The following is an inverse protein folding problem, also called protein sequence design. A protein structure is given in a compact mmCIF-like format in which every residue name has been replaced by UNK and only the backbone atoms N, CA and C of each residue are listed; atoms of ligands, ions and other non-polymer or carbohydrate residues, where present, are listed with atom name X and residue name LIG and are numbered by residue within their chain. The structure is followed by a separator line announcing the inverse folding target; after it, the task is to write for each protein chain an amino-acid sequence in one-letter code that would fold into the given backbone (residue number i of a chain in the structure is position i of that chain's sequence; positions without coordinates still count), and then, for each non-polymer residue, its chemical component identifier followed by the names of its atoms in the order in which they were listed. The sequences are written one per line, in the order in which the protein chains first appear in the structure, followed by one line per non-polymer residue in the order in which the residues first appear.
data_IF_937019428857
#
_entry.id   IF_937019428857
#
_cell.length_a   1.000
_cell.length_b   1.000
_cell.length_c   1.000
_cell.angle_alpha   90.00
_cell.angle_beta   90.00
_cell.angle_gamma   90.00
#
_symmetry.space_group_name_H-M   'P 1'
#
loop_
_entity.id
_entity.type
_entity.pdbx_description
1 polymer ?
#
# COMPACT_ATOMS: atom_id res chain seq x y z
N UNK A 1 29.04 -47.98 -10.62
CA UNK A 1 28.42 -47.01 -9.81
C UNK A 1 29.58 -45.55 -9.56
N UNK A 2 30.84 -46.22 -9.32
CA UNK A 2 32.01 -45.10 -8.88
C UNK A 2 31.94 -44.04 -9.99
N UNK A 3 31.60 -43.66 -11.66
CA UNK A 3 31.85 -42.76 -12.33
C UNK A 3 30.35 -42.02 -11.85
N UNK A 4 29.67 -42.25 -11.56
CA UNK A 4 28.35 -41.32 -11.85
C UNK A 4 28.79 -40.73 -10.49
N UNK A 5 29.45 -41.06 -9.36
CA UNK A 5 29.33 -40.31 -8.29
C UNK A 5 30.39 -39.58 -8.21
N UNK A 6 31.11 -39.51 -9.46
CA UNK A 6 32.43 -38.57 -9.46
C UNK A 6 32.07 -37.44 -10.65
N UNK A 7 31.23 -38.00 -11.61
CA UNK A 7 30.05 -36.89 -12.38
C UNK A 7 29.24 -36.20 -11.52
N UNK A 8 28.63 -36.61 -10.61
CA UNK A 8 27.63 -35.66 -9.52
C UNK A 8 28.69 -34.63 -8.42
N UNK A 9 29.91 -35.47 -8.02
CA UNK A 9 30.45 -34.40 -7.19
C UNK A 9 31.22 -33.24 -7.94
N UNK A 10 31.75 -33.50 -9.39
CA UNK A 10 32.08 -32.48 -10.11
C UNK A 10 30.74 -31.35 -10.94
N UNK A 11 30.04 -32.04 -10.82
CA UNK A 11 28.74 -30.82 -11.24
C UNK A 11 28.38 -30.11 -10.07
N UNK A 12 28.69 -30.74 -8.73
CA UNK A 12 28.05 -29.83 -7.67
C UNK A 12 28.96 -28.95 -7.13
N UNK A 13 30.54 -29.04 -7.11
CA UNK A 13 31.36 -28.31 -7.48
C UNK A 13 31.65 -27.32 -8.26
N UNK A 14 31.25 -27.44 -9.63
CA UNK A 14 30.98 -26.28 -10.78
C UNK A 14 29.61 -25.68 -10.23
N UNK A 15 28.76 -26.12 -9.50
CA UNK A 15 27.77 -25.02 -9.00
C UNK A 15 27.61 -24.51 -7.84
N UNK A 16 28.99 -25.19 -6.77
CA UNK A 16 29.30 -24.11 -5.38
C UNK A 16 30.09 -22.87 -5.86
N UNK A 17 30.99 -22.57 -6.87
CA UNK A 17 31.76 -21.68 -7.48
C UNK A 17 30.66 -20.95 -8.08
N UNK A 18 29.89 -21.06 -9.13
CA UNK A 18 29.33 -20.34 -9.56
C UNK A 18 28.07 -20.07 -8.92
N UNK A 19 27.57 -20.33 -7.61
CA UNK A 19 27.07 -19.43 -6.93
C UNK A 19 27.36 -18.36 -6.24
N UNK A 20 29.14 -19.15 -5.79
CA UNK A 20 29.98 -17.77 -4.99
C UNK A 20 30.17 -16.62 -6.23
N UNK A 21 30.21 -17.05 -7.22
CA UNK A 21 30.41 -16.20 -8.51
C UNK A 21 29.02 -14.90 -8.77
N UNK A 22 27.99 -15.92 -7.94
CA UNK A 22 26.65 -15.19 -7.79
C UNK A 22 26.77 -14.12 -6.76
N UNK A 23 27.05 -14.49 -5.42
CA UNK A 23 27.37 -13.85 -4.55
C UNK A 23 27.74 -12.24 -4.85
N UNK A 24 29.48 -12.49 -5.38
CA UNK A 24 30.22 -11.27 -5.72
C UNK A 24 29.20 -10.27 -6.78
N UNK A 25 28.99 -10.93 -7.94
CA UNK A 25 27.71 -10.25 -8.80
C UNK A 25 27.24 -9.27 -7.87
N UNK A 26 26.38 -10.09 -6.99
CA UNK A 26 25.02 -9.20 -6.20
C UNK A 26 26.32 -8.24 -5.10
N UNK A 27 26.94 -8.23 -4.99
CA UNK A 27 27.74 -7.47 -3.98
C UNK A 27 28.10 -6.35 -5.05
N UNK A 28 28.88 -6.45 -5.82
CA UNK A 28 29.07 -5.45 -6.76
C UNK A 28 28.10 -4.53 -6.95
N UNK A 29 26.57 -5.52 -7.52
CA UNK A 29 25.21 -4.74 -7.90
C UNK A 29 25.07 -3.56 -6.71
N UNK A 30 26.02 -3.40 -5.41
CA UNK A 30 25.22 -2.95 -4.74
C UNK A 30 26.31 -1.33 -4.49
N UNK A 31 26.91 -1.62 -5.10
CA UNK A 31 28.20 -0.26 -5.20
C UNK A 31 27.12 0.81 -6.54
N UNK A 32 27.73 2.30 -6.32
CA UNK A 32 26.79 2.96 -7.60
C UNK A 32 27.32 2.80 -8.89
N UNK A 33 28.33 1.41 -9.39
CA UNK A 33 28.54 1.23 -10.91
C UNK A 33 27.45 0.03 -10.65
N UNK A 34 26.15 -0.12 -10.15
CA UNK A 34 25.55 -1.31 -10.54
C UNK A 34 25.14 -1.36 -12.09
N UNK A 35 24.65 -0.54 -13.21
CA UNK A 35 24.26 -0.12 -13.82
C UNK A 35 25.37 -0.57 -14.92
N UNK A 36 26.33 -0.36 -14.75
CA UNK A 36 27.85 -0.81 -15.41
C UNK A 36 27.81 -2.43 -15.45
N UNK A 37 27.57 -2.74 -14.19
CA UNK A 37 28.09 -4.49 -13.82
C UNK A 37 26.89 -5.39 -14.20
N UNK A 38 25.31 -4.75 -14.22
CA UNK A 38 24.60 -5.42 -14.66
C UNK A 38 24.77 -5.20 -16.45
N UNK A 39 24.88 -4.40 -17.01
CA UNK A 39 25.25 -4.32 -18.50
C UNK A 39 26.42 -5.21 -18.93
N UNK A 40 27.93 -5.06 -18.21
CA UNK A 40 28.56 -5.98 -18.85
C UNK A 40 28.39 -7.95 -18.60
N UNK A 41 27.57 -8.01 -17.07
CA UNK A 41 26.97 -9.67 -17.36
C UNK A 41 25.98 -9.67 -18.37
N UNK A 42 25.07 -9.09 -19.19
CA UNK A 42 24.17 -9.47 -20.60
C UNK A 42 24.75 -9.11 -21.78
N UNK A 43 26.07 -8.42 -21.75
CA UNK A 43 26.63 -8.58 -22.88
C UNK A 43 27.93 -9.46 -23.08
N UNK A 44 28.37 -10.38 -21.80
CA UNK A 44 28.80 -11.43 -21.68
C UNK A 44 27.90 -12.71 -21.48
N UNK A 45 27.04 -12.61 -22.72
CA UNK A 45 25.99 -13.49 -22.54
C UNK A 45 25.52 -14.37 -21.13
N UNK A 46 25.58 -13.47 -20.18
CA UNK A 46 24.72 -13.81 -18.75
C UNK A 46 23.54 -13.84 -19.05
N UNK A 47 22.35 -14.13 -17.88
CA UNK A 47 21.14 -14.07 -18.68
C UNK A 47 19.95 -15.02 -17.25
N UNK A 48 19.35 -14.38 -17.13
CA UNK A 48 18.43 -14.67 -15.98
C UNK A 48 18.01 -15.87 -15.90
N UNK A 49 17.83 -16.91 -17.29
CA UNK A 49 17.81 -18.13 -17.31
C UNK A 49 18.35 -19.27 -16.53
N UNK A 50 20.01 -18.89 -17.13
CA UNK A 50 21.17 -19.45 -16.20
C UNK A 50 21.30 -19.54 -14.85
N UNK A 51 20.56 -18.19 -14.28
CA UNK A 51 20.50 -17.54 -12.95
C UNK A 51 19.82 -18.92 -12.35
N UNK A 52 18.78 -18.82 -12.66
CA UNK A 52 17.23 -19.70 -12.22
C UNK A 52 18.00 -20.85 -12.51
N UNK A 53 18.48 -22.14 -12.98
CA UNK A 53 19.18 -22.97 -13.47
C UNK A 53 20.16 -23.50 -12.21
N UNK A 54 20.98 -22.29 -11.68
CA UNK A 54 21.15 -22.66 -10.16
C UNK A 54 20.73 -22.95 -9.04
N UNK A 55 19.50 -22.76 -9.05
CA UNK A 55 18.50 -23.49 -8.15
C UNK A 55 17.94 -24.69 -8.82
N UNK A 56 17.81 -25.36 -7.13
CA UNK A 56 17.52 -27.27 -7.10
C UNK A 56 15.82 -26.94 -6.97
N UNK A 57 15.14 -27.67 -7.90
CA UNK A 57 13.80 -27.85 -7.63
C UNK A 57 13.09 -28.62 -6.32
N UNK A 58 14.18 -29.18 -5.96
CA UNK A 58 13.72 -30.19 -4.69
C UNK A 58 13.98 -29.56 -3.49
N UNK A 59 15.04 -28.45 -3.50
CA UNK A 59 15.62 -27.94 -2.43
C UNK A 59 14.65 -26.78 -2.14
N UNK A 60 13.73 -26.41 -1.23
CA UNK A 60 13.09 -24.91 -1.02
C UNK A 60 13.72 -24.22 0.32
N UNK A 61 14.60 -24.99 0.74
CA UNK A 61 15.19 -24.52 1.83
C UNK A 61 16.36 -24.09 1.95
N UNK A 62 16.82 -24.01 0.50
CA UNK A 62 18.35 -23.57 0.40
C UNK A 62 18.41 -22.19 0.53
N UNK A 63 18.39 -21.68 1.45
CA UNK A 63 18.56 -19.91 1.29
C UNK A 63 19.71 -19.04 0.86
N UNK A 64 21.22 -20.03 1.35
CA UNK A 64 22.29 -19.74 0.94
C UNK A 64 22.44 -19.50 -0.81
N UNK A 65 21.92 -20.71 -1.75
CA UNK A 65 21.59 -20.80 -3.00
C UNK A 65 20.49 -19.18 -3.42
N UNK A 66 19.27 -19.31 -2.87
CA UNK A 66 18.21 -18.73 -3.56
C UNK A 66 18.15 -17.55 -3.23
N UNK A 67 18.68 -16.70 -1.99
CA UNK A 67 18.99 -15.45 -1.41
C UNK A 67 19.93 -14.30 -2.72
N UNK A 68 20.82 -15.07 -3.16
CA UNK A 68 21.93 -14.23 -4.11
C UNK A 68 21.08 -14.37 -5.65
N UNK A 69 20.64 -15.59 -5.91
CA UNK A 69 19.74 -16.26 -7.46
C UNK A 69 18.64 -15.15 -7.49
N UNK A 70 17.46 -14.42 -6.00
CA UNK A 70 17.20 -13.67 -6.10
C UNK A 70 17.13 -12.36 -6.22
N UNK A 71 18.16 -11.95 -5.64
CA UNK A 71 18.91 -10.50 -6.02
C UNK A 71 19.46 -10.43 -6.83
N UNK A 72 20.32 -11.38 -7.57
CA UNK A 72 20.90 -10.85 -8.73
C UNK A 72 19.24 -10.83 -9.93
N UNK A 73 18.78 -11.62 -9.80
CA UNK A 73 17.29 -11.22 -10.85
C UNK A 73 16.95 -10.07 -10.83
N UNK A 74 16.64 -9.63 -9.72
CA UNK A 74 16.09 -8.49 -8.90
C UNK A 74 16.64 -7.12 -10.02
N UNK A 75 17.87 -7.39 -9.88
CA UNK A 75 18.73 -5.83 -10.95
C UNK A 75 19.06 -6.03 -11.74
N UNK A 76 18.54 -7.58 -12.48
CA UNK A 76 18.73 -7.70 -14.30
C UNK A 76 16.99 -7.33 -14.63
N UNK A 77 16.15 -7.14 -13.65
CA UNK A 77 14.57 -7.14 -14.44
C UNK A 77 14.69 -5.63 -14.29
N UNK A 78 15.76 -5.38 -13.15
CA UNK A 78 15.12 -3.57 -12.77
C UNK A 78 15.95 -2.84 -14.06
N UNK A 79 16.99 -3.50 -14.65
CA UNK A 79 18.12 -2.82 -15.39
C UNK A 79 17.34 -2.60 -17.08
N UNK A 80 16.73 -4.39 -17.43
CA UNK A 80 15.70 -4.20 -18.24
C UNK A 80 14.45 -3.06 -18.27
N UNK A 81 14.25 -3.13 -16.59
CA UNK A 81 13.06 -2.18 -17.25
C UNK A 81 13.44 -1.05 -17.57
N UNK A 82 14.60 -0.18 -17.21
CA UNK A 82 15.47 1.10 -17.47
C UNK A 82 15.89 1.55 -18.75
N UNK A 83 16.85 0.28 -19.21
CA UNK A 83 17.69 0.84 -20.25
C UNK A 83 17.95 -0.53 -21.32
N UNK A 84 17.33 -1.51 -20.85
CA UNK A 84 18.11 -2.95 -21.58
C UNK A 84 17.09 -3.68 -22.33
N UNK A 85 15.88 -2.55 -23.02
CA UNK A 85 14.96 -3.47 -23.49
C UNK A 85 15.06 -4.58 -24.95
N UNK A 86 16.20 -4.93 -24.80
CA UNK A 86 16.67 -5.45 -26.24
C UNK A 86 16.47 -7.14 -25.42
N UNK A 87 16.91 -7.58 -24.12
CA UNK A 87 16.88 -8.66 -23.36
C UNK A 87 15.45 -9.14 -22.66
N UNK A 88 14.06 -7.80 -22.93
CA UNK A 88 13.10 -8.08 -22.32
C UNK A 88 12.31 -9.23 -22.58
N UNK A 89 12.58 -9.58 -23.19
CA UNK A 89 11.36 -10.96 -23.78
C UNK A 89 12.34 -12.47 -23.34
N UNK A 90 13.66 -12.32 -23.27
CA UNK A 90 14.38 -13.37 -22.42
C UNK A 90 14.06 -13.20 -20.84
N UNK A 91 14.26 -12.30 -20.21
CA UNK A 91 13.72 -11.52 -18.83
C UNK A 91 12.43 -12.48 -18.46
N UNK A 92 11.34 -11.57 -19.32
CA UNK A 92 9.92 -11.92 -18.99
C UNK A 92 9.81 -13.75 -19.37
N UNK A 93 10.28 -14.75 -19.74
CA UNK A 93 10.25 -15.96 -19.87
C UNK A 93 10.87 -16.71 -18.73
N UNK A 94 12.03 -16.07 -18.58
CA UNK A 94 12.81 -16.89 -17.22
C UNK A 94 12.03 -16.29 -15.94
N UNK A 95 11.64 -15.24 -16.01
CA UNK A 95 10.81 -14.50 -14.89
C UNK A 95 9.23 -15.64 -14.80
N UNK A 96 8.48 -16.33 -16.17
CA UNK A 96 7.65 -17.25 -15.95
C UNK A 96 8.05 -18.20 -15.68
N UNK A 97 8.90 -18.82 -16.09
CA UNK A 97 10.16 -20.16 -15.47
C UNK A 97 10.14 -20.40 -14.35
N UNK A 98 10.48 -19.11 -13.55
CA UNK A 98 10.26 -19.11 -12.56
C UNK A 98 8.77 -19.20 -11.49
N UNK A 99 8.42 -18.36 -12.01
CA UNK A 99 6.75 -18.41 -11.02
C UNK A 99 6.09 -19.80 -11.47
N UNK A 100 6.48 -20.96 -12.40
CA UNK A 100 6.14 -21.79 -12.74
C UNK A 100 6.57 -22.93 -11.80
N UNK A 101 8.17 -22.98 -11.89
CA UNK A 101 9.28 -24.08 -10.84
C UNK A 101 9.62 -23.91 -9.79
N UNK A 102 9.33 -22.91 -9.41
CA UNK A 102 9.98 -22.26 -7.93
C UNK A 102 8.69 -21.62 -7.04
N UNK A 103 7.60 -21.95 -7.13
CA UNK A 103 6.73 -21.19 -6.82
C UNK A 103 6.57 -21.89 -5.46
N UNK A 104 7.28 -23.15 -4.75
CA UNK A 104 7.53 -23.81 -3.35
C UNK A 104 8.33 -22.54 -2.80
N UNK A 105 9.57 -22.37 -3.02
CA UNK A 105 10.41 -21.68 -3.19
C UNK A 105 9.95 -20.41 -2.71
N UNK A 106 9.52 -19.57 -2.81
CA UNK A 106 8.42 -18.22 -3.19
C UNK A 106 7.97 -18.18 -2.06
N UNK A 107 6.61 -19.53 -1.52
CA UNK A 107 6.07 -19.57 -0.63
C UNK A 107 6.59 -19.37 0.45
N UNK A 108 7.91 -20.81 0.48
CA UNK A 108 8.54 -21.02 1.61
C UNK A 108 9.22 -19.32 2.15
N UNK A 109 10.22 -18.34 0.94
CA UNK A 109 10.26 -17.26 1.56
C UNK A 109 9.44 -16.20 2.39
N UNK A 110 8.23 -16.48 1.20
CA UNK A 110 6.94 -15.56 2.35
C UNK A 110 6.43 -16.20 3.55
N UNK A 111 6.93 -17.40 4.02
CA UNK A 111 6.23 -18.03 4.83
C UNK A 111 6.67 -17.08 6.58
N UNK A 112 5.46 -17.71 7.45
CA UNK A 112 5.77 -17.35 8.58
C UNK A 112 6.91 -17.79 9.49
N UNK A 113 7.54 -18.70 8.88
CA UNK A 113 8.76 -19.42 9.70
C UNK A 113 9.70 -19.01 8.88
N UNK A 114 9.88 -17.72 8.04
CA UNK A 114 11.17 -17.19 7.44
C UNK A 114 11.33 -15.95 8.16
N UNK A 115 12.66 -15.69 7.81
CA UNK A 115 13.48 -15.01 7.90
C UNK A 115 13.11 -13.76 7.28
N UNK A 116 13.03 -12.35 8.09
CA UNK A 116 12.94 -11.20 7.69
C UNK A 116 13.21 -10.50 5.99
N UNK A 117 14.83 -11.23 6.38
CA UNK A 117 15.03 -10.61 4.93
C UNK A 117 15.16 -11.28 3.50
N UNK A 118 14.69 -12.92 4.24
CA UNK A 118 14.44 -13.62 2.92
C UNK A 118 12.94 -12.86 2.40
N UNK A 119 11.73 -12.30 2.80
CA UNK A 119 10.62 -11.87 2.93
C UNK A 119 10.94 -10.48 2.06
N UNK A 120 11.89 -9.79 2.22
CA UNK A 120 12.15 -8.64 1.14
C UNK A 120 12.74 -8.99 0.37
N UNK A 121 13.87 -9.95 0.30
CA UNK A 121 14.14 -10.54 -0.95
C UNK A 121 13.30 -10.94 -1.96
N UNK A 122 12.46 -11.83 -1.72
CA UNK A 122 10.73 -12.46 -2.42
C UNK A 122 10.50 -11.31 -3.11
N UNK A 123 9.90 -10.50 -2.32
CA UNK A 123 8.89 -8.86 -2.32
C UNK A 123 9.57 -8.20 -3.71
N UNK A 124 10.94 -7.38 -3.16
CA UNK A 124 11.57 -7.09 -3.93
C UNK A 124 11.54 -7.84 -5.33
N UNK A 125 12.06 -9.24 -5.94
CA UNK A 125 11.65 -9.85 -6.76
C UNK A 125 10.34 -9.75 -7.75
N UNK A 126 9.36 -10.17 -6.74
CA UNK A 126 8.19 -9.86 -7.18
C UNK A 126 7.26 -8.56 -7.27
N UNK A 127 7.92 -7.68 -6.78
CA UNK A 127 7.64 -5.98 -7.01
C UNK A 127 7.92 -5.82 -9.28
N UNK A 128 9.39 -6.23 -8.78
CA UNK A 128 10.12 -6.10 -9.95
C UNK A 128 9.50 -6.44 -11.64
N UNK A 129 9.31 -8.05 -11.15
CA UNK A 129 8.07 -9.05 -11.96
C UNK A 129 6.95 -8.69 -12.03
N UNK A 130 6.51 -8.03 -11.19
CA UNK A 130 4.90 -7.39 -11.30
C UNK A 130 4.91 -6.00 -12.45
N UNK A 131 5.90 -5.35 -12.30
CA UNK A 131 6.11 -4.00 -13.10
C UNK A 131 6.50 -4.71 -14.84
N UNK A 132 7.29 -5.55 -14.13
CA UNK A 132 7.94 -6.08 -15.89
C UNK A 132 6.28 -6.40 -16.61
N UNK A 133 5.45 -7.47 -16.89
CA UNK A 133 4.34 -7.42 -17.54
C UNK A 133 2.93 -7.48 -17.18
N UNK A 134 2.03 -6.90 -17.77
CA UNK A 134 0.83 -7.22 -17.20
C UNK A 134 0.26 -8.85 -16.67
N UNK A 135 1.10 -9.58 -17.76
CA UNK A 135 0.74 -11.13 -17.78
C UNK A 135 1.43 -11.94 -16.78
N UNK A 136 2.91 -11.66 -15.81
CA UNK A 136 3.51 -11.71 -14.93
C UNK A 136 2.90 -11.13 -13.73
N UNK A 137 2.15 -10.06 -13.83
CA UNK A 137 1.69 -9.42 -12.76
C UNK A 137 0.56 -10.44 -12.14
N UNK A 138 -0.70 -11.01 -13.31
CA UNK A 138 -1.51 -11.52 -13.47
C UNK A 138 -0.82 -12.83 -12.66
N UNK A 139 -0.12 -13.73 -13.09
CA UNK A 139 0.43 -14.59 -12.69
C UNK A 139 0.53 -14.54 -10.73
N UNK A 140 1.59 -13.79 -10.53
CA UNK A 140 1.73 -13.72 -9.29
C UNK A 140 0.23 -13.66 -8.47
N UNK A 141 -0.64 -13.02 -9.06
CA UNK A 141 -1.83 -12.69 -8.04
C UNK A 141 -2.71 -13.76 -8.00
N UNK A 142 -1.94 -14.82 -9.64
CA UNK A 142 -3.17 -16.06 -9.33
C UNK A 142 -2.35 -16.97 -8.33
N UNK A 143 -0.95 -17.19 -7.95
CA UNK A 143 -0.47 -18.26 -7.71
C UNK A 143 0.50 -17.80 -6.13
N UNK A 144 0.58 -16.60 -6.42
CA UNK A 144 1.81 -15.86 -4.77
C UNK A 144 0.09 -15.96 -3.76
N UNK A 145 -0.34 -16.81 -3.45
CA UNK A 145 -1.31 -16.48 -1.93
C UNK A 145 -0.89 -16.24 -0.83
N UNK A 146 -1.11 -14.82 -0.10
CA UNK A 146 -0.80 -13.96 0.31
C UNK A 146 -1.41 -14.44 1.86
N UNK A 147 -1.98 -15.19 2.72
CA UNK A 147 -2.95 -15.38 3.65
C UNK A 147 -3.18 -13.86 4.26
N UNK A 148 -4.20 -13.86 4.77
CA UNK A 148 -4.80 -12.63 5.53
C UNK A 148 -3.74 -12.54 7.07
N UNK A 149 -3.30 -13.77 8.01
CA UNK A 149 -2.36 -13.73 8.78
C UNK A 149 -1.16 -13.16 8.16
N UNK A 150 -0.60 -13.56 6.95
CA UNK A 150 0.61 -12.85 6.81
C UNK A 150 0.70 -11.74 6.39
N UNK A 151 -0.15 -11.24 5.29
CA UNK A 151 -0.06 -9.99 5.07
C UNK A 151 -0.03 -8.82 6.59
N UNK A 152 -1.24 -9.59 7.61
CA UNK A 152 -0.96 -8.77 8.72
C UNK A 152 0.55 -8.46 9.19
N UNK A 153 1.42 -9.54 9.24
CA UNK A 153 2.61 -9.16 9.92
C UNK A 153 3.53 -8.70 8.55
N UNK A 154 3.38 -8.80 7.41
CA UNK A 154 3.98 -7.48 6.29
C UNK A 154 3.60 -6.05 5.83
N UNK A 155 2.68 -6.01 6.85
CA UNK A 155 2.25 -4.45 6.93
C UNK A 155 2.46 -4.13 8.45
N UNK A 156 2.88 -4.72 9.27
CA UNK A 156 3.46 -4.59 10.88
C UNK A 156 4.50 -3.71 11.03
N UNK A 157 5.04 -2.34 11.65
CA UNK A 157 5.78 -2.31 11.75
C UNK A 157 7.28 -2.81 12.53
N UNK A 158 8.27 -3.14 12.23
CA UNK A 158 9.39 -3.32 12.67
C UNK A 158 10.56 -2.33 13.39
N UNK A 159 10.78 -1.65 11.82
CA UNK A 159 11.42 -0.39 12.28
C UNK A 159 11.19 0.58 10.88
N UNK A 160 10.71 1.32 11.18
CA UNK A 160 10.33 2.04 10.14
C UNK A 160 10.87 3.28 9.59
N UNK A 161 12.30 3.54 10.32
CA UNK A 161 13.25 4.15 9.51
C UNK A 161 14.12 3.28 8.60
N UNK A 162 13.69 2.36 8.20
CA UNK A 162 15.17 1.40 7.73
C UNK A 162 14.32 0.47 6.37
N UNK A 163 15.00 -0.06 5.28
CA UNK A 163 14.50 -0.60 4.61
C UNK A 163 13.57 -1.83 4.60
N UNK A 164 12.11 -1.90 5.79
CA UNK A 164 10.99 -2.61 6.01
C UNK A 164 10.27 -3.58 5.42
N UNK A 165 10.71 -4.67 5.76
CA UNK A 165 9.62 -5.76 5.09
C UNK A 165 8.46 -4.91 4.82
N UNK A 166 7.95 -4.10 5.76
CA UNK A 166 6.54 -3.36 5.41
C UNK A 166 6.61 -2.27 4.17
N UNK A 167 7.73 -1.47 4.35
CA UNK A 167 8.00 -0.72 2.89
C UNK A 167 7.92 -1.44 2.02
N UNK A 168 8.69 -3.00 1.70
CA UNK A 168 9.41 -3.50 0.55
C UNK A 168 7.81 -4.17 0.09
N UNK A 169 6.28 -4.50 1.28
CA UNK A 169 5.45 -4.75 1.29
C UNK A 169 4.56 -3.38 0.26
N UNK A 170 4.83 -2.34 0.89
CA UNK A 170 4.01 -1.54 0.02
C UNK A 170 4.55 -1.35 -1.53
N UNK A 171 5.94 -1.56 -1.47
CA UNK A 171 6.24 -1.35 -2.85
C UNK A 171 5.81 -2.47 -4.07
N UNK A 172 5.71 -4.06 -3.34
CA UNK A 172 4.71 -4.98 -3.80
C UNK A 172 3.30 -4.92 -4.17
N UNK A 173 3.03 -3.89 -3.45
CA UNK A 173 1.39 -3.93 -3.76
C UNK A 173 1.16 -3.02 -4.68
N UNK A 174 1.87 -1.33 -4.70
CA UNK A 174 1.91 -0.52 -5.83
C UNK A 174 2.53 -0.60 -6.76
N UNK A 175 3.14 -1.76 -7.33
CA UNK A 175 3.67 -2.33 -8.47
C UNK A 175 2.62 -2.95 -9.55
N UNK A 176 1.19 -3.47 -8.96
CA UNK A 176 0.10 -3.82 -9.19
C UNK A 176 -0.37 -2.08 -10.08
N UNK A 177 -0.26 -1.62 -9.45
CA UNK A 177 -1.22 0.11 -9.52
C UNK A 177 -0.45 0.79 -10.84
N UNK A 178 0.94 0.72 -10.69
CA UNK A 178 1.82 1.75 -11.32
C UNK A 178 1.27 2.04 -12.91
N UNK A 179 1.25 0.81 -13.55
CA UNK A 179 0.71 0.96 -14.61
C UNK A 179 -0.95 0.81 -15.17
N UNK A 180 -1.57 1.40 -13.93
CA UNK A 180 -2.91 1.52 -14.89
C UNK A 180 -3.74 0.03 -15.51
N UNK A 181 -3.08 -0.60 -15.41
CA UNK A 181 -3.97 -1.86 -16.10
C UNK A 181 -5.04 -2.24 -15.47
N UNK A 182 -6.02 -2.20 -15.88
CA UNK A 182 -7.88 -2.63 -15.30
C UNK A 182 -7.37 -4.02 -15.01
N UNK A 183 -6.82 -5.26 -16.10
CA UNK A 183 -7.06 -6.21 -16.15
C UNK A 183 -5.69 -6.64 -14.93
N UNK A 184 -4.93 -5.96 -14.22
CA UNK A 184 -4.35 -6.27 -13.21
C UNK A 184 -4.90 -5.99 -12.00
N UNK A 185 -5.41 -4.36 -12.05
CA UNK A 185 -6.05 -3.96 -10.31
C UNK A 185 -7.31 -4.41 -10.48
N UNK A 186 -8.30 -5.22 -11.38
CA UNK A 186 -9.53 -5.74 -10.60
C UNK A 186 -9.27 -7.18 -10.31
N UNK A 187 -8.17 -7.84 -10.37
CA UNK A 187 -7.91 -9.25 -9.87
C UNK A 187 -6.91 -8.92 -8.48
N UNK A 188 -6.54 -7.85 -8.18
CA UNK A 188 -5.76 -7.34 -7.11
C UNK A 188 -7.06 -6.67 -6.14
N UNK A 189 -8.18 -6.30 -6.32
CA UNK A 189 -9.45 -5.77 -5.48
C UNK A 189 -10.09 -6.67 -5.06
N UNK A 190 -10.07 -7.99 -5.99
CA UNK A 190 -10.99 -9.31 -5.57
C UNK A 190 -10.28 -9.60 -4.37
N UNK A 191 -9.06 -9.83 -4.15
CA UNK A 191 -8.15 -9.88 -2.98
C UNK A 191 -8.65 -9.01 -1.51
N UNK A 192 -9.96 -9.39 -1.20
CA UNK A 192 -10.61 -8.12 -0.15
C UNK A 192 -9.95 -8.09 1.47
N UNK A 193 -9.31 -7.16 1.48
CA UNK A 193 -8.36 -6.98 2.55
C UNK A 193 -7.33 -6.42 2.40
N UNK A 194 -6.44 -6.85 1.43
CA UNK A 194 -5.04 -7.05 1.19
C UNK A 194 -4.76 -6.01 1.26
N UNK A 195 -5.28 -4.92 0.08
CA UNK A 195 -4.98 -3.26 -0.32
C UNK A 195 -5.30 -2.39 1.24
N UNK A 196 -6.64 -2.80 1.93
CA UNK A 196 -6.40 -2.17 3.07
C UNK A 196 -5.34 -2.55 4.19
N UNK A 197 -4.77 -3.64 4.30
CA UNK A 197 -3.99 -3.91 5.21
C UNK A 197 -2.83 -2.89 5.81
N UNK A 198 -2.44 -2.14 4.50
CA UNK A 198 -1.36 -1.21 5.10
C UNK A 198 -1.98 -0.03 5.14
N UNK A 199 -3.28 0.45 5.25
CA UNK A 199 -3.42 1.96 5.77
C UNK A 199 -3.21 2.23 6.95
N UNK A 200 -3.84 1.42 8.12
CA UNK A 200 -3.31 1.69 9.88
C UNK A 200 -1.82 1.96 9.67
N UNK A 201 -1.02 1.55 9.12
CA UNK A 201 0.77 1.83 9.20
C UNK A 201 1.11 2.72 8.87
N UNK A 202 0.23 3.22 7.86
CA UNK A 202 0.72 5.16 6.96
C UNK A 202 0.98 6.18 8.24
N UNK A 203 0.43 6.06 9.83
CA UNK A 203 0.48 6.72 10.64
C UNK A 203 1.73 7.47 10.84
N UNK A 204 2.94 6.51 10.83
CA UNK A 204 4.24 6.17 10.97
C UNK A 204 5.09 5.91 9.82
N UNK A 205 4.41 5.59 8.84
CA UNK A 205 5.37 5.77 7.53
C UNK A 205 6.05 6.69 7.20
N UNK A 206 7.14 7.14 6.00
CA UNK A 206 7.64 8.49 6.24
C UNK A 206 6.43 9.05 5.12
N UNK A 207 7.00 10.64 5.08
CA UNK A 207 5.53 11.42 4.07
C UNK A 207 5.50 10.52 2.84
N UNK A 208 7.09 10.49 2.02
CA UNK A 208 6.95 10.16 0.48
C UNK A 208 6.16 8.92 0.29
N UNK A 209 6.29 8.05 1.35
CA UNK A 209 5.89 6.53 1.26
C UNK A 209 4.20 6.32 1.47
N UNK A 210 3.93 7.47 2.98
CA UNK A 210 2.14 7.79 2.49
C UNK A 210 1.89 8.75 1.51
N UNK A 211 2.24 9.67 0.76
CA UNK A 211 2.12 10.34 -0.47
C UNK A 211 2.10 9.04 -2.14
N UNK A 212 3.36 8.52 -1.76
CA UNK A 212 3.05 7.30 -2.85
C UNK A 212 2.18 6.63 -2.70
N UNK A 213 1.57 6.13 -1.79
CA UNK A 213 0.38 5.39 -1.70
C UNK A 213 -1.11 6.05 -1.92
N UNK A 214 -0.79 7.32 -1.33
CA UNK A 214 -2.34 7.94 -1.84
C UNK A 214 -2.53 8.68 -3.16
N UNK A 215 -1.43 8.98 -3.42
CA UNK A 215 -1.56 9.05 -5.17
C UNK A 215 -1.50 8.46 -5.96
N UNK A 216 -1.35 6.84 -5.64
CA UNK A 216 -0.85 6.07 -6.37
C UNK A 216 -2.51 5.08 -6.67
N UNK A 217 -3.41 5.37 -5.23
CA UNK A 217 -4.90 4.46 -4.89
C UNK A 217 -5.92 5.50 -5.82
N UNK A 218 -5.60 6.88 -5.38
CA UNK A 218 -6.35 7.83 -5.93
C UNK A 218 -6.43 8.04 -7.08
N UNK A 219 -5.30 8.33 -8.22
CA UNK A 219 -5.23 8.22 -9.93
C UNK A 219 -5.65 6.67 -10.40
N UNK A 220 -5.10 5.77 -9.72
CA UNK A 220 -5.16 4.46 -10.13
C UNK A 220 -6.61 3.46 -9.74
N UNK A 221 -7.53 3.85 -8.23
CA UNK A 221 -8.45 2.84 -8.03
C UNK A 221 -9.84 4.25 -7.85
N UNK A 222 -9.44 5.20 -7.01
CA UNK A 222 -10.77 6.33 -6.55
C UNK A 222 -10.86 6.80 -7.77
N UNK A 223 -10.32 7.70 -8.81
CA UNK A 223 -10.40 8.38 -10.25
C UNK A 223 -10.90 7.00 -11.19
N UNK A 224 -10.49 6.27 -11.01
CA UNK A 224 -10.56 5.07 -12.57
C UNK A 224 -12.17 4.32 -12.53
N UNK A 225 -12.89 4.87 -13.41
CA UNK A 225 -14.00 4.65 -13.84
C UNK A 225 -14.53 3.49 -13.90
N UNK A 226 -13.49 2.46 -14.24
CA UNK A 226 -13.87 1.10 -14.17
C UNK A 226 -13.77 0.22 -13.18
N UNK A 227 -13.63 1.06 -12.55
CA UNK A 227 -13.05 0.21 -11.19
C UNK A 227 -14.47 0.59 -10.35
N UNK A 228 -15.46 -0.72 -10.05
CA UNK A 228 -16.79 -0.42 -9.13
C UNK A 228 -17.01 0.33 -7.93
N UNK A 229 -17.98 0.94 -7.70
CA UNK A 229 -17.91 1.45 -6.26
C UNK A 229 -17.92 0.48 -4.91
N UNK A 230 -18.58 -0.68 -5.33
CA UNK A 230 -18.89 -1.68 -4.44
C UNK A 230 -17.27 -2.35 -4.04
N UNK A 231 -15.90 -1.72 -5.32
CA UNK A 231 -15.10 -2.63 -5.33
C UNK A 231 -13.87 -1.69 -4.17
N UNK A 232 -14.35 -0.25 -3.87
CA UNK A 232 -13.86 1.19 -3.58
C UNK A 232 -14.27 0.75 -2.03
N UNK A 233 -15.87 0.35 -1.81
CA UNK A 233 -15.93 -0.14 -0.69
C UNK A 233 -15.21 -0.76 0.67
N UNK A 234 -15.29 -2.14 -0.41
CA UNK A 234 -14.53 -3.38 0.09
C UNK A 234 -12.99 -2.56 0.41
N UNK A 235 -12.49 -1.90 -0.13
CA UNK A 235 -11.12 -1.21 -0.30
C UNK A 235 -10.73 -0.32 1.12
N UNK A 236 -11.98 0.63 0.96
CA UNK A 236 -12.04 2.21 1.55
C UNK A 236 -13.17 1.58 2.46
N UNK A 237 -13.16 0.58 3.77
CA UNK A 237 -13.86 0.27 4.16
C UNK A 237 -14.03 1.11 5.74
N UNK A 238 -14.81 1.06 6.85
CA UNK A 238 -14.80 2.14 8.00
C UNK A 238 -13.52 1.53 8.52
N UNK A 239 -12.86 0.96 8.87
CA UNK A 239 -11.35 0.68 9.47
C UNK A 239 -10.33 1.22 8.65
N UNK A 240 -10.83 1.10 7.30
CA UNK A 240 -9.93 2.02 6.56
C UNK A 240 -9.67 3.43 6.75
N UNK A 241 -11.06 4.12 6.47
CA UNK A 241 -11.49 5.42 5.80
C UNK A 241 -11.13 5.89 7.71
N UNK A 242 -11.15 5.13 8.45
CA UNK A 242 -10.82 5.93 10.11
C UNK A 242 -9.24 6.39 10.01
N UNK A 243 -8.61 5.01 9.94
CA UNK A 243 -7.17 4.58 9.87
C UNK A 243 -6.51 6.03 8.99
N UNK A 244 -7.32 6.37 7.70
CA UNK A 244 -7.22 7.41 6.94
C UNK A 244 -6.85 8.82 7.26
N UNK A 245 -8.15 9.07 8.31
CA UNK A 245 -8.51 10.40 8.95
C UNK A 245 -7.57 10.37 10.29
N UNK A 246 -6.75 9.81 10.83
CA UNK A 246 -5.68 9.65 11.60
C UNK A 246 -4.48 10.19 11.02
N UNK A 247 -4.34 10.00 9.60
CA UNK A 247 -3.18 10.87 8.94
C UNK A 247 -3.17 12.19 9.31
N UNK A 248 -4.19 13.37 9.34
CA UNK A 248 -4.37 14.16 9.45
C UNK A 248 -3.36 14.82 10.79
N UNK A 249 -3.38 13.61 12.14
CA UNK A 249 -2.38 14.22 12.69
C UNK A 249 -1.21 13.02 12.75
N UNK A 250 -0.63 12.95 11.56
CA UNK A 250 0.23 12.46 11.07
C UNK A 250 1.85 12.02 11.95
N UNK A 251 2.42 11.03 12.38
CA UNK A 251 3.48 10.80 13.95
C UNK A 251 4.51 10.84 12.89
N UNK A 252 4.70 9.93 11.77
CA UNK A 252 5.90 9.82 11.06
C UNK A 252 7.19 8.93 11.49
N UNK A 253 7.59 8.53 11.05
CA UNK A 253 8.73 6.87 11.42
C UNK A 253 9.66 7.16 12.86
N UNK A 254 9.97 8.51 12.73
CA UNK A 254 10.61 8.92 14.22
C UNK A 254 9.97 8.63 15.68
N UNK A 255 9.01 8.89 15.45
CA UNK A 255 7.52 8.85 16.59
C UNK A 255 6.91 7.52 16.71
N UNK A 256 7.67 6.58 16.11
CA UNK A 256 6.68 5.04 16.11
C UNK A 256 8.06 4.25 17.15
N UNK A 257 6.88 3.63 18.33
CA UNK A 257 7.56 2.79 19.23
C UNK A 257 6.92 1.11 19.56
N UNK A 258 8.28 0.60 19.47
CA UNK A 258 7.74 -0.90 19.53
C UNK A 258 6.82 -1.45 20.52
N UNK A 259 7.52 -1.04 21.82
CA UNK A 259 6.28 -0.90 22.72
C UNK A 259 5.72 0.23 23.80
N UNK A 260 4.85 -0.06 23.93
CA UNK A 260 4.40 1.83 24.92
C UNK A 260 5.42 2.25 26.62
N UNK A 261 6.20 1.33 26.34
CA UNK A 261 6.71 1.57 27.49
C UNK A 261 7.91 2.68 27.81
N UNK A 262 8.31 2.93 26.86
CA UNK A 262 9.97 3.69 26.72
C UNK A 262 9.56 5.20 26.27
N UNK A 263 9.02 6.15 27.52
CA UNK A 263 8.82 7.57 27.30
C UNK A 263 10.07 8.30 27.36
N UNK A 264 11.13 8.24 27.81
CA UNK A 264 12.20 9.03 28.10
C UNK A 264 13.26 9.28 26.85
N UNK A 265 13.19 9.61 25.94
CA UNK A 265 13.82 10.34 24.69
C UNK A 265 12.86 11.24 24.00
N UNK A 266 13.35 12.66 24.31
CA UNK A 266 13.29 13.51 23.18
C UNK A 266 13.67 13.34 22.09
N UNK A 267 12.46 12.78 21.46
CA UNK A 267 12.27 12.27 19.85
C UNK A 267 12.41 13.56 18.79
N UNK A 268 13.53 13.99 18.14
CA UNK A 268 13.50 15.59 17.19
C UNK A 268 12.30 15.42 16.28
N UNK A 269 11.34 16.48 16.59
CA UNK A 269 10.23 16.92 16.01
C UNK A 269 9.96 16.20 14.60
N UNK A 270 8.87 15.37 13.95
CA UNK A 270 8.41 15.54 12.79
C UNK A 270 8.70 17.04 12.20
N UNK A 271 9.24 16.79 10.99
CA UNK A 271 9.42 17.98 10.03
C UNK A 271 7.92 18.48 9.53
N UNK A 272 7.17 19.75 10.54
CA UNK A 272 5.58 20.38 9.91
C UNK A 272 5.46 20.64 8.78
N UNK A 273 6.82 20.60 7.17
CA UNK A 273 6.73 20.54 6.15
C UNK A 273 6.36 19.24 6.02
N UNK A 274 6.76 18.07 6.11
CA UNK A 274 6.30 16.43 6.01
C UNK A 274 4.88 16.20 6.42
N UNK A 275 4.49 17.11 7.60
CA UNK A 275 3.08 16.99 8.39
C UNK A 275 2.29 17.56 7.27
N UNK A 276 2.70 18.83 6.44
CA UNK A 276 1.61 19.47 5.78
C UNK A 276 1.38 18.68 4.83
N UNK A 277 2.96 17.83 4.03
CA UNK A 277 2.73 17.36 3.01
C UNK A 277 1.85 16.27 3.20
N UNK A 278 1.72 15.63 3.94
CA UNK A 278 0.44 14.17 4.55
C UNK A 278 -0.67 14.88 4.75
N UNK A 279 -1.14 15.88 5.54
CA UNK A 279 -2.28 16.52 5.46
C UNK A 279 -3.22 16.79 4.04
N UNK A 280 -1.86 17.25 3.23
CA UNK A 280 -2.82 17.89 2.54
C UNK A 280 -3.17 16.66 1.29
N UNK A 281 -2.17 15.92 0.90
CA UNK A 281 -2.38 14.83 0.37
C UNK A 281 -3.82 13.73 0.58
N UNK A 282 -3.68 13.40 2.60
CA UNK A 282 -5.04 13.52 2.75
C UNK A 282 -6.39 13.70 2.86
N UNK A 283 -5.97 14.96 2.30
CA UNK A 283 -6.93 15.74 2.45
C UNK A 283 -7.98 15.35 1.11
N UNK A 284 -7.12 15.89 0.23
CA UNK A 284 -7.05 15.79 -1.03
C UNK A 284 -8.28 14.21 -1.72
N UNK A 285 -7.19 13.00 -0.94
CA UNK A 285 -8.02 12.09 -1.06
C UNK A 285 -9.07 11.99 -0.49
N UNK A 286 -9.48 12.14 0.78
CA UNK A 286 -10.64 11.92 1.42
C UNK A 286 -11.60 13.03 1.41
N UNK A 287 -11.31 14.02 0.23
CA UNK A 287 -12.48 14.83 -0.44
C UNK A 287 -12.74 14.36 -1.08
N UNK A 288 -11.81 13.77 -2.51
CA UNK A 288 -12.86 12.62 -3.55
C UNK A 288 -13.71 11.20 -3.17
N UNK A 289 -13.01 10.51 -2.18
CA UNK A 289 -13.65 9.76 -1.76
C UNK A 289 -15.23 9.64 -0.85
N UNK A 290 -14.88 11.06 0.00
CA UNK A 290 -16.41 11.18 0.35
C UNK A 290 -17.10 11.78 0.25
N UNK A 291 -16.97 12.34 -1.14
CA UNK A 291 -18.10 13.64 -1.44
C UNK A 291 -18.48 13.81 -2.84
N UNK A 292 -17.51 12.57 -3.64
CA UNK A 292 -17.89 12.45 -5.30
C UNK A 292 -18.49 11.48 -5.69
N UNK A 293 -20.02 11.57 -5.90
CA UNK A 293 -20.68 10.53 -6.41
C UNK A 293 -20.20 9.79 -7.56
N UNK A 294 -19.80 10.16 -8.41
CA UNK A 294 -19.26 9.75 -9.48
C UNK A 294 -17.91 8.48 -8.90
N UNK A 295 -16.58 9.09 -8.46
CA UNK A 295 -15.61 8.56 -7.71
C UNK A 295 -15.63 7.69 -6.60
N UNK A 296 -15.99 8.30 -5.71
CA UNK A 296 -16.08 7.97 -4.37
C UNK A 296 -17.33 7.24 -3.89
N UNK A 297 -17.30 6.77 -2.33
CA UNK A 297 -17.93 5.85 -2.00
C UNK A 297 -19.82 6.25 -1.91
N UNK A 298 -19.58 7.34 -2.03
CA UNK A 298 -20.96 7.61 -1.49
C UNK A 298 -22.22 7.40 -2.47
N UNK A 299 -23.56 7.30 -1.58
CA UNK A 299 -24.71 7.11 -2.60
C UNK A 299 -25.82 8.36 -2.66
N UNK A 300 -26.10 8.63 -3.49
CA UNK A 300 -26.95 9.85 -3.49
C UNK A 300 -28.23 9.39 -3.32
N UNK A 301 -28.91 10.13 -1.88
CA UNK A 301 -30.64 9.91 -1.55
C UNK A 301 -31.31 10.70 -1.78
N UNK A 302 -32.28 10.74 -2.97
CA UNK A 302 -33.30 11.68 -3.67
C UNK A 302 -33.89 12.09 -2.13
N UNK A 303 -34.13 11.89 -1.41
CA UNK A 303 -35.37 12.02 0.27
C UNK A 303 -34.63 13.22 1.07
N UNK A 304 -32.96 13.06 1.08
CA UNK A 304 -32.70 14.11 1.55
C UNK A 304 -32.53 13.49 3.20
N UNK A 305 -32.55 12.43 3.50
CA UNK A 305 -32.58 11.87 5.10
C UNK A 305 -33.84 11.70 5.64
N UNK A 306 -35.31 11.94 4.88
CA UNK A 306 -36.58 11.72 5.21
C UNK A 306 -36.94 10.15 5.23
N UNK A 307 -36.50 9.47 4.50
CA UNK A 307 -36.62 7.96 4.34
C UNK A 307 -36.92 7.50 5.02
N UNK A 308 -36.30 7.58 6.11
CA UNK A 308 -35.59 6.55 7.29
C UNK A 308 -34.58 5.57 6.62
N UNK A 309 -33.99 5.60 5.61
CA UNK A 309 -33.11 4.76 5.11
C UNK A 309 -31.75 5.18 5.25
N UNK A 310 -30.63 4.31 5.82
CA UNK A 310 -29.32 5.13 5.81
C UNK A 310 -28.33 4.69 4.42
N UNK A 311 -28.27 5.54 3.90
CA UNK A 311 -27.93 5.44 2.16
C UNK A 311 -26.20 5.20 2.42
N UNK A 312 -25.96 6.34 3.64
CA UNK A 312 -23.88 6.64 3.82
C UNK A 312 -23.64 5.82 5.09
N UNK A 313 -23.98 4.49 5.55
CA UNK A 313 -23.94 4.35 6.69
C UNK A 313 -22.53 4.31 6.96
N UNK A 314 -21.56 3.72 6.48
CA UNK A 314 -19.93 3.76 6.22
C UNK A 314 -19.68 5.26 7.00
N UNK A 315 -20.18 6.37 6.22
CA UNK A 315 -19.76 7.51 5.95
C UNK A 315 -20.16 8.21 7.62
N UNK A 316 -21.71 7.74 7.66
CA UNK A 316 -22.23 7.89 9.52
C UNK A 316 -21.15 7.26 10.81
N UNK A 317 -20.84 6.05 10.58
CA UNK A 317 -19.86 5.47 11.44
C UNK A 317 -18.84 6.49 11.67
N UNK A 318 -18.29 6.49 10.12
CA UNK A 318 -16.75 7.61 10.70
C UNK A 318 -17.13 8.78 10.82
N UNK A 319 -17.85 9.28 10.43
CA UNK A 319 -18.14 11.17 11.21
C UNK A 319 -18.54 10.60 12.61
N UNK A 320 -19.62 10.31 13.41
CA UNK A 320 -19.53 10.03 14.52
C UNK A 320 -18.57 9.50 15.32
N UNK A 321 -17.87 8.82 14.92
CA UNK A 321 -16.10 8.53 15.62
C UNK A 321 -15.29 9.59 15.42
N UNK A 322 -15.71 10.98 14.30
CA UNK A 322 -14.62 12.15 14.77
C UNK A 322 -14.81 13.01 16.13
N UNK A 323 -13.78 13.14 16.56
CA UNK A 323 -13.70 14.15 18.16
C UNK A 323 -13.70 15.59 17.49
N UNK A 324 -14.71 16.38 17.65
CA UNK A 324 -14.33 17.48 17.56
C UNK A 324 -14.16 18.46 16.40
N UNK A 325 -14.71 17.84 14.67
CA UNK A 325 -14.12 18.52 13.99
C UNK A 325 -13.66 19.56 13.09
N UNK A 326 -14.79 20.35 13.97
CA UNK A 326 -14.68 22.09 13.92
C UNK A 326 -13.38 22.59 14.53
N UNK A 327 -12.33 22.27 15.21
CA UNK A 327 -11.45 22.71 15.57
C UNK A 327 -10.26 22.92 14.97
N UNK A 328 -10.39 21.91 13.72
CA UNK A 328 -9.41 21.93 12.46
C UNK A 328 -10.16 22.48 11.33
N UNK A 329 -9.21 22.71 9.90
CA UNK A 329 -9.33 23.80 9.30
C UNK A 329 -9.95 23.06 8.40
N UNK A 330 -9.47 21.09 8.08
CA UNK A 330 -9.25 20.65 7.14
C UNK A 330 -10.36 19.30 7.68
N UNK A 331 -10.61 19.07 8.59
CA UNK A 331 -11.29 18.02 9.26
C UNK A 331 -13.13 18.91 8.95
N UNK A 332 -13.15 20.10 9.48
CA UNK A 332 -14.03 20.98 9.40
C UNK A 332 -14.60 21.25 7.96
N UNK A 333 -13.88 21.19 6.93
CA UNK A 333 -14.04 21.42 5.66
C UNK A 333 -14.23 19.82 5.10
N UNK A 334 -13.76 19.04 5.13
CA UNK A 334 -14.07 17.53 4.71
C UNK A 334 -15.58 17.56 5.39
N UNK A 335 -15.99 17.48 6.63
CA UNK A 335 -17.39 17.27 7.22
C UNK A 335 -18.48 17.96 6.40
N UNK A 336 -17.95 19.08 6.76
CA UNK A 336 -19.19 20.17 5.51
C UNK A 336 -18.94 19.58 3.84
N UNK A 337 -18.09 19.56 3.41
CA UNK A 337 -18.18 18.87 1.83
C UNK A 337 -19.10 17.22 1.89
N UNK A 338 -18.31 17.06 2.81
CA UNK A 338 -19.59 15.48 3.19
C UNK A 338 -21.02 15.91 3.57
N UNK A 339 -21.14 16.63 4.44
CA UNK A 339 -22.82 16.52 4.73
C UNK A 339 -23.77 17.25 3.12
N UNK A 340 -22.40 18.13 2.72
CA UNK A 340 -23.13 18.95 1.29
C UNK A 340 -23.31 18.11 0.28
N UNK A 341 -22.45 16.96 -0.31
CA UNK A 341 -22.57 15.83 -0.93
C UNK A 341 -23.94 15.15 -0.39
N UNK A 342 -24.07 14.64 0.81
CA UNK A 342 -24.66 13.71 2.00
C UNK A 342 -25.73 14.63 2.51
N UNK A 343 -26.89 15.11 2.31
CA UNK A 343 -27.71 15.45 3.44
C UNK A 343 -28.18 14.56 4.03
N UNK A 344 -27.92 13.22 3.96
CA UNK A 344 -28.86 12.35 5.01
C UNK A 344 -27.93 12.12 6.20
N UNK A 345 -26.17 12.82 6.37
CA UNK A 345 -25.83 12.59 7.34
C UNK A 345 -25.84 13.54 8.47
N UNK A 346 -26.38 14.60 7.40
CA UNK A 346 -26.92 15.67 8.75
C UNK A 346 -27.31 15.66 10.01
N UNK A 347 -28.30 14.71 10.62
CA UNK A 347 -28.56 14.67 11.88
C UNK A 347 -27.55 13.83 12.63
N UNK A 348 -26.97 13.18 11.86
CA UNK A 348 -25.83 12.68 12.70
C UNK A 348 -24.51 13.78 13.16
N UNK A 349 -24.19 14.85 12.06
CA UNK A 349 -23.30 15.82 12.38
C UNK A 349 -24.20 16.67 13.13
N UNK A 350 -25.25 16.64 13.67
CA UNK A 350 -25.49 18.09 14.55
C UNK A 350 -25.74 17.48 16.03
N UNK A 351 -26.35 15.98 16.35
CA UNK A 351 -26.18 15.24 17.29
C UNK A 351 -24.59 15.09 17.75
N UNK A 352 -23.71 15.49 16.84
CA UNK A 352 -22.21 15.16 17.44
C UNK A 352 -22.09 16.58 18.13
N UNK A 353 -22.48 17.69 17.65
CA UNK A 353 -22.19 19.41 17.41
C UNK A 353 -23.11 19.73 19.17
N UNK A 354 -24.13 19.27 18.94
CA UNK A 354 -25.32 19.90 19.74
C UNK A 354 -24.68 19.58 21.57
N UNK A 355 -23.50 19.22 21.85
CA UNK A 355 -23.07 19.50 23.31
C UNK A 355 -22.26 20.38 23.42
N UNK A 356 -21.87 20.89 22.47
CA UNK A 356 -20.98 21.98 22.49
C UNK A 356 -21.71 23.71 21.96
N UNK A 357 -22.36 23.46 21.77
CA UNK A 357 -23.86 24.71 21.63
C UNK A 357 -24.38 25.23 22.45
N UNK A 358 -23.51 25.08 24.00
CA UNK A 358 -24.10 25.68 25.34
C UNK A 358 -22.82 27.12 25.03
N UNK A 359 -23.94 28.38 25.11
CA UNK A 359 -23.03 29.47 25.28
C UNK A 359 -21.69 29.11 26.19
N UNK A 360 -20.55 29.56 25.39
CA UNK A 360 -19.38 29.69 26.31
C UNK A 360 -18.19 31.05 26.15
N UNK A 361 -17.68 31.61 26.65
CA UNK A 361 -16.79 32.82 26.21
C UNK A 361 -15.71 32.25 26.06
N UNK A 362 -15.14 31.09 24.65
CA UNK A 362 -13.95 30.54 24.22
C UNK A 362 -13.77 30.18 22.49
N UNK A 363 -12.46 30.60 22.53
CA UNK A 363 -12.26 30.15 20.42
C UNK A 363 -12.50 29.45 20.05
N UNK A 364 -12.84 27.79 21.28
CA UNK A 364 -13.50 26.54 20.34
C UNK A 364 -15.13 26.70 20.46
N UNK A 365 -15.60 27.46 21.39
CA UNK A 365 -17.32 27.90 21.40
C UNK A 365 -17.20 28.77 19.75
N UNK A 366 -16.78 29.65 19.55
CA UNK A 366 -16.61 30.88 18.52
C UNK A 366 -16.44 29.53 16.87
N UNK A 367 -15.43 28.56 16.89
CA UNK A 367 -15.15 27.94 16.20
C UNK A 367 -16.60 27.06 15.83
N UNK A 368 -16.92 26.24 17.18
CA UNK A 368 -18.43 25.69 17.15
C UNK A 368 -19.26 26.31 16.18
N UNK A 369 -20.16 27.54 16.96
CA UNK A 369 -20.89 28.65 16.05
C UNK A 369 -20.82 28.85 14.87
N UNK A 370 -19.64 29.35 14.20
CA UNK A 370 -19.08 29.27 13.02
C UNK A 370 -19.50 27.90 12.26
N UNK A 371 -18.66 27.16 12.48
CA UNK A 371 -19.40 25.27 11.85
C UNK A 371 -20.79 25.03 11.67
N UNK A 372 -21.25 25.16 12.47
CA UNK A 372 -22.63 25.18 12.29
C UNK A 372 -23.61 26.39 11.51
N UNK A 373 -23.20 27.53 11.35
CA UNK A 373 -23.54 28.69 10.42
C UNK A 373 -23.54 28.03 9.09
N UNK A 374 -22.31 27.44 8.82
CA UNK A 374 -21.51 27.42 7.50
C UNK A 374 -22.44 25.37 7.23
N UNK A 375 -22.59 24.96 7.99
CA UNK A 375 -23.69 23.72 7.84
C UNK A 375 -25.07 23.85 7.58
N UNK A 376 -25.93 25.19 8.24
CA UNK A 376 -26.59 25.63 7.94
C UNK A 376 -27.17 26.19 6.44
N UNK A 377 -26.12 27.16 6.18
CA UNK A 377 -26.12 27.73 4.66
C UNK A 377 -25.30 27.05 4.36
N UNK A 378 -25.56 26.21 3.76
CA UNK A 378 -25.55 24.99 2.83
C UNK A 378 -26.76 24.98 1.96
N UNK A 379 -27.21 25.23 0.60
CA UNK A 379 -28.56 25.56 0.21
C UNK A 379 -29.39 23.86 -0.15
N UNK A 380 -28.16 22.61 -0.06
CA UNK A 380 -28.90 21.68 0.23
C UNK A 380 -29.38 20.83 1.41
N UNK A 381 -28.84 21.62 2.38
CA UNK A 381 -29.03 21.11 3.74
C UNK A 381 -30.10 21.82 4.43
N UNK A 382 -30.88 23.14 3.79
CA UNK A 382 -31.97 23.69 4.41
C UNK A 382 -32.96 23.32 4.35
N UNK A 383 -33.42 22.26 3.20
CA UNK A 383 -34.82 21.68 3.45
C UNK A 383 -34.63 20.38 4.11
N UNK A 384 -33.33 19.75 4.34
CA UNK A 384 -33.53 18.62 5.43
C UNK A 384 -33.60 19.41 6.86
N UNK A 385 -33.46 20.42 6.99
CA UNK A 385 -33.38 20.87 8.58
C UNK A 385 -34.82 21.59 8.81
N UNK A 386 -35.51 21.55 7.69
CA UNK A 386 -37.54 21.85 7.61
C UNK A 386 -37.91 20.94 8.13
N UNK A 387 -37.37 19.40 7.91
CA UNK A 387 -37.88 18.60 7.90
C UNK A 387 -37.31 17.74 9.47
N UNK A 388 -36.56 17.88 10.36
CA UNK A 388 -35.87 17.50 11.23
C UNK A 388 -36.23 18.21 12.70
N UNK A 389 -36.54 19.04 12.36
CA UNK A 389 -37.19 20.00 13.66
C UNK A 389 -38.72 19.83 13.17
N UNK A 390 -39.25 18.91 13.79
CA UNK A 390 -40.63 18.54 14.21
C UNK A 390 -40.73 17.61 15.62
#
# INVERSE_FOLDING_TARGET
MKWGLMEHKNKQKKRERNLEAVKEFVNLCKSPDTDIVILQYLEAEGGAQELIGLLQSDNKKNMAAVVPVFSALQYIVMKTLREAQEYRVSVEEACKHLLNHHLSTIHYMLSLKSAAKHRQVVLKLLTVIATLSPQLARMILSHVKISPKLWEVLAKHTKPIDKSVRTTFIHFLMAFLVDGCVSVIWPLLEIKGLLASIIPGLLYDSANTVHLVLTTLQNRVLLNMSISKTAKLYTFNTPAVRSLLTLYDWKGPLKWKPTKKNETSEIKGTNEEEKQMVADAVHDFLQVLCTSHKYGIIFHDRSIGTSGRKHNELLQTVLEGLERPWEHKQRAELVLKTVIACPDLMKCVLATVEPYLEPRVSVKWLKTVNFVKQVRLSKSVLICFVCTVK
#
